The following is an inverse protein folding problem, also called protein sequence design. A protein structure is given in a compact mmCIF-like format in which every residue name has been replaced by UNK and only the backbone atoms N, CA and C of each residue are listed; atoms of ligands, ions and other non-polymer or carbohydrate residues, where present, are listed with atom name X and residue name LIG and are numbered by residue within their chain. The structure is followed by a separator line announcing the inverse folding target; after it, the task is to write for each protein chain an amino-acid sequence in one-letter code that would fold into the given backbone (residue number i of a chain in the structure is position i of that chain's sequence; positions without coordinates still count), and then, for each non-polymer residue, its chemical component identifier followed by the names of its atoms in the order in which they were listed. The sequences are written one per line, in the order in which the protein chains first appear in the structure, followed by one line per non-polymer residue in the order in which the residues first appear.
data_IF_883086916306
#
_entry.id   IF_883086916306
#
_cell.length_a   1.000
_cell.length_b   1.000
_cell.length_c   1.000
_cell.angle_alpha   90.00
_cell.angle_beta   90.00
_cell.angle_gamma   90.00
#
_symmetry.space_group_name_H-M   'P 1'
#
loop_
_entity.id
_entity.type
_entity.pdbx_description
1 polymer ?
#
# COMPACT_ATOMS: atom_id res chain seq x y z
N UNK A 1 -14.38 -64.16 -22.03
CA UNK A 1 -14.71 -63.14 -21.67
C UNK A 1 -13.32 -62.18 -20.85
N UNK A 2 -12.52 -61.33 -21.52
CA UNK A 2 -11.30 -60.85 -21.38
C UNK A 2 -10.19 -61.38 -22.17
N UNK A 3 -10.55 -60.57 -23.48
CA UNK A 3 -9.03 -60.30 -24.34
C UNK A 3 -9.42 -58.67 -24.13
N UNK A 4 -8.31 -57.76 -24.17
CA UNK A 4 -7.59 -56.69 -24.29
C UNK A 4 -6.60 -56.22 -24.01
N UNK A 5 -5.45 -56.18 -24.53
CA UNK A 5 -4.00 -55.22 -25.40
C UNK A 5 -3.16 -54.51 -23.91
N UNK A 6 -2.16 -54.98 -24.04
CA UNK A 6 -0.72 -54.41 -23.74
C UNK A 6 -0.47 -52.55 -24.08
N UNK A 7 0.12 -51.78 -23.23
CA UNK A 7 0.74 -50.85 -23.97
C UNK A 7 2.11 -50.36 -22.85
N UNK A 8 2.84 -50.78 -23.99
CA UNK A 8 4.67 -50.55 -23.64
C UNK A 8 4.96 -48.81 -22.86
N UNK A 9 5.96 -48.79 -21.68
CA UNK A 9 6.83 -48.25 -21.38
C UNK A 9 6.95 -46.27 -22.11
N UNK A 10 7.77 -45.69 -21.02
CA UNK A 10 9.27 -45.50 -20.63
C UNK A 10 9.61 -44.01 -20.11
N UNK A 11 10.35 -44.40 -19.51
CA UNK A 11 10.94 -43.29 -17.94
C UNK A 11 11.40 -41.84 -19.30
N UNK A 12 11.00 -40.45 -19.21
CA UNK A 12 11.89 -39.86 -19.29
C UNK A 12 11.68 -38.68 -18.42
N UNK A 13 13.05 -38.52 -17.17
CA UNK A 13 13.31 -36.84 -17.25
C UNK A 13 13.72 -35.86 -18.02
N UNK A 14 12.12 -34.57 -17.51
CA UNK A 14 12.90 -33.75 -18.62
C UNK A 14 12.41 -32.25 -17.78
N UNK A 15 13.36 -31.47 -17.43
CA UNK A 15 12.99 -30.01 -16.63
C UNK A 15 12.32 -28.83 -17.87
N UNK A 16 11.20 -28.38 -17.18
CA UNK A 16 10.88 -27.24 -18.25
C UNK A 16 10.25 -26.05 -17.42
N UNK A 17 11.00 -25.47 -16.83
CA UNK A 17 10.95 -24.27 -16.29
C UNK A 17 9.99 -23.30 -17.62
N UNK A 18 8.42 -22.86 -17.60
CA UNK A 18 8.42 -21.76 -18.19
C UNK A 18 7.24 -20.68 -17.40
N UNK A 19 7.77 -20.03 -17.40
CA UNK A 19 7.04 -18.34 -16.83
C UNK A 19 5.73 -18.66 -17.61
N UNK A 20 4.71 -18.44 -16.80
CA UNK A 20 3.67 -17.65 -17.38
C UNK A 20 3.03 -16.22 -16.32
N UNK A 21 3.68 -15.42 -17.13
CA UNK A 21 3.55 -13.93 -16.82
C UNK A 21 2.12 -13.53 -17.22
N UNK A 22 0.58 -13.91 -16.55
CA UNK A 22 -0.45 -12.94 -16.88
C UNK A 22 -1.52 -13.50 -15.50
N UNK A 23 -1.12 -13.02 -14.50
CA UNK A 23 -2.64 -12.32 -14.19
C UNK A 23 -2.76 -11.16 -13.43
N UNK A 24 -2.72 -10.08 -14.10
CA UNK A 24 -2.97 -8.69 -13.76
C UNK A 24 -3.93 -8.27 -13.95
N UNK A 25 -5.34 -8.97 -14.15
CA UNK A 25 -6.67 -8.32 -14.40
C UNK A 25 -8.39 -8.74 -13.93
N UNK A 26 -7.61 -9.34 -12.68
CA UNK A 26 -8.88 -10.43 -12.14
C UNK A 26 -8.92 -9.51 -11.04
N UNK A 27 -8.29 -8.69 -9.69
CA UNK A 27 -8.72 -8.35 -8.79
C UNK A 27 -9.52 -7.01 -8.49
N UNK A 28 -9.66 -6.18 -9.30
CA UNK A 28 -10.51 -4.90 -8.78
C UNK A 28 -12.05 -5.48 -8.98
N UNK A 29 -12.17 -6.20 -9.85
CA UNK A 29 -13.65 -7.07 -9.93
C UNK A 29 -14.54 -7.32 -8.50
N UNK A 30 -13.38 -8.18 -8.11
CA UNK A 30 -13.89 -8.92 -6.52
C UNK A 30 -13.64 -7.73 -5.21
N UNK A 31 -12.79 -7.05 -5.53
CA UNK A 31 -12.29 -5.93 -4.56
C UNK A 31 -13.71 -5.06 -4.45
N UNK A 32 -14.44 -4.92 -5.28
CA UNK A 32 -15.45 -4.44 -5.32
C UNK A 32 -16.71 -3.99 -4.78
N UNK A 33 -16.73 -5.33 -4.86
CA UNK A 33 -18.10 -5.99 -3.80
C UNK A 33 -17.79 -6.50 -1.94
N UNK A 34 -16.25 -6.43 -1.42
CA UNK A 34 -15.33 -7.08 -0.74
C UNK A 34 -16.07 -6.32 0.32
N UNK A 35 -15.80 -6.65 1.49
CA UNK A 35 -16.62 -6.09 3.08
C UNK A 35 -14.83 -5.72 3.79
N UNK A 36 -14.74 -4.32 4.49
CA UNK A 36 -13.55 -4.06 4.98
C UNK A 36 -14.35 -3.81 6.64
N UNK A 37 -13.46 -4.19 7.37
CA UNK A 37 -13.62 -4.19 8.87
C UNK A 37 -13.01 -3.06 9.55
N UNK A 38 -13.53 -2.10 10.47
CA UNK A 38 -12.91 -0.58 10.67
C UNK A 38 -12.54 -0.92 12.64
N UNK A 39 -11.92 -0.79 12.85
CA UNK A 39 -11.67 -0.85 14.41
C UNK A 39 -11.42 0.59 15.04
N UNK A 40 -12.29 0.63 15.79
CA UNK A 40 -11.96 1.76 17.22
C UNK A 40 -11.17 1.55 18.15
N UNK A 41 -10.41 2.63 18.24
CA UNK A 41 -9.39 2.66 19.65
C UNK A 41 -10.10 2.02 20.72
N UNK A 42 -11.73 2.44 20.85
CA UNK A 42 -12.65 2.05 22.03
C UNK A 42 -12.81 0.88 22.08
N UNK A 43 -12.63 -0.12 20.70
CA UNK A 43 -12.78 -1.77 21.13
C UNK A 43 -14.08 -1.86 20.27
N UNK A 44 -14.86 -0.92 19.48
CA UNK A 44 -16.03 -1.23 18.25
C UNK A 44 -15.19 -1.69 17.07
N UNK A 45 -16.13 -2.64 16.67
CA UNK A 45 -15.81 -3.01 15.27
C UNK A 45 -16.76 -3.06 14.65
N UNK A 46 -16.52 -2.24 12.91
CA UNK A 46 -17.90 -2.03 11.92
C UNK A 46 -17.71 -2.94 10.25
N UNK A 47 -18.36 -3.56 10.19
CA UNK A 47 -17.75 -3.99 9.00
C UNK A 47 -18.98 -3.54 7.74
N UNK A 48 -17.73 -2.83 7.09
CA UNK A 48 -18.50 -1.45 5.61
C UNK A 48 -18.21 -2.17 4.36
N UNK A 49 -19.03 -2.21 3.59
CA UNK A 49 -18.90 -2.46 1.71
C UNK A 49 -17.46 -1.49 1.89
N UNK A 50 -16.74 -2.04 0.95
CA UNK A 50 -15.54 -1.25 0.38
C UNK A 50 -15.97 -0.28 -0.61
N UNK A 51 -16.92 -0.21 -0.96
CA UNK A 51 -17.47 1.09 -2.08
C UNK A 51 -17.37 2.06 -1.27
N UNK A 52 -18.17 1.57 0.10
CA UNK A 52 -18.75 2.78 0.82
C UNK A 52 -17.76 3.06 1.48
N UNK A 53 -16.45 2.49 2.07
CA UNK A 53 -15.29 2.82 2.78
C UNK A 53 -14.23 4.07 1.96
N UNK A 54 -14.48 3.67 0.62
CA UNK A 54 -13.51 4.10 -0.56
C UNK A 54 -14.42 5.35 -0.77
N UNK A 55 -15.76 5.60 -0.09
CA UNK A 55 -16.16 7.17 -0.64
C UNK A 55 -15.55 8.44 0.14
N UNK A 56 -14.57 7.98 1.32
CA UNK A 56 -13.51 8.83 2.00
C UNK A 56 -12.40 8.51 1.34
N UNK A 57 -11.77 10.09 0.72
CA UNK A 57 -10.37 9.64 0.09
C UNK A 57 -9.62 9.54 1.19
N UNK A 58 -9.61 9.46 2.54
CA UNK A 58 -8.48 9.11 3.41
C UNK A 58 -8.46 7.62 3.93
N UNK A 59 -9.80 7.18 3.77
CA UNK A 59 -10.12 5.89 3.85
C UNK A 59 -9.80 5.25 2.81
N UNK A 60 -9.89 5.64 1.93
CA UNK A 60 -9.51 5.28 0.43
C UNK A 60 -7.93 5.18 0.26
N UNK A 61 -6.95 6.03 0.90
CA UNK A 61 -5.66 6.15 0.48
C UNK A 61 -5.10 4.84 1.69
N UNK A 62 -5.75 4.49 2.68
CA UNK A 62 -5.70 3.65 4.33
C UNK A 62 -6.07 2.52 3.66
N UNK A 63 -7.03 1.87 2.71
CA UNK A 63 -7.18 0.73 2.37
C UNK A 63 -6.24 0.33 0.71
N UNK A 64 -5.94 1.55 0.65
CA UNK A 64 -5.00 0.98 -0.96
C UNK A 64 -3.69 0.77 -0.51
N UNK A 65 -2.97 -0.12 -0.76
CA UNK A 65 -1.82 -0.50 -0.10
C UNK A 65 -0.60 0.53 -0.85
N UNK A 66 -0.87 0.96 -1.66
CA UNK A 66 -0.11 1.82 -2.09
C UNK A 66 -0.62 3.63 -1.13
N UNK A 67 -1.63 3.85 -1.16
CA UNK A 67 -2.04 5.54 -0.31
C UNK A 67 -0.80 5.21 1.18
N UNK A 68 -0.95 4.91 1.50
CA UNK A 68 -0.49 4.49 3.13
C UNK A 68 1.51 4.57 2.92
N UNK A 69 2.01 4.00 1.94
CA UNK A 69 3.33 4.67 1.32
C UNK A 69 3.62 5.50 1.01
N UNK A 70 2.65 6.32 0.30
CA UNK A 70 2.99 7.75 -0.02
C UNK A 70 3.05 8.79 1.69
N UNK A 71 2.81 8.40 2.03
CA UNK A 71 1.75 9.61 3.69
C UNK A 71 3.20 8.77 4.57
N UNK A 72 3.63 7.86 4.51
CA UNK A 72 5.10 7.10 5.37
C UNK A 72 6.23 7.78 4.42
N UNK A 73 6.00 7.43 3.21
CA UNK A 73 7.36 8.39 2.04
C UNK A 73 7.82 9.77 2.84
N UNK A 74 6.75 10.34 2.74
CA UNK A 74 6.79 12.08 3.23
C UNK A 74 6.81 12.21 4.33
N UNK A 75 6.26 11.60 5.46
CA UNK A 75 6.79 11.72 6.84
C UNK A 75 8.41 11.49 7.32
N UNK A 76 8.54 10.44 6.48
CA UNK A 76 10.48 10.26 6.73
C UNK A 76 10.97 11.47 6.01
N UNK A 77 10.76 11.72 4.46
CA UNK A 77 11.25 12.71 4.15
C UNK A 77 11.58 13.91 5.14
N UNK A 78 9.95 14.63 5.84
CA UNK A 78 10.86 15.52 6.82
C UNK A 78 10.86 14.99 8.24
N UNK A 79 11.59 13.59 8.64
CA UNK A 79 11.89 12.84 9.47
C UNK A 79 13.92 13.54 9.44
N UNK A 80 14.04 13.00 7.55
CA UNK A 80 15.34 13.56 6.99
C UNK A 80 15.63 14.98 7.43
N UNK A 81 14.36 15.71 6.86
CA UNK A 81 14.83 16.89 6.88
C UNK A 81 14.83 17.93 7.82
N UNK A 82 14.24 17.67 9.27
CA UNK A 82 14.06 18.30 10.40
C UNK A 82 15.68 17.69 11.15
N UNK A 83 16.08 16.34 10.78
CA UNK A 83 17.02 15.90 11.54
C UNK A 83 18.61 16.66 10.72
N UNK A 84 18.19 17.17 9.88
CA UNK A 84 19.27 18.10 8.45
C UNK A 84 19.90 19.44 9.18
N UNK A 85 18.11 19.57 9.49
CA UNK A 85 18.33 21.26 9.15
C UNK A 85 18.07 21.69 11.09
N UNK A 86 18.08 20.41 12.19
CA UNK A 86 17.73 21.07 13.14
C UNK A 86 19.35 21.42 13.76
N UNK A 87 20.12 21.32 13.32
CA UNK A 87 21.27 21.15 13.91
C UNK A 87 22.54 22.79 13.18
N UNK A 88 21.13 23.00 11.96
CA UNK A 88 21.76 24.60 11.46
C UNK A 88 21.61 25.94 11.72
N UNK A 89 22.66 26.41 11.36
CA UNK A 89 22.66 28.32 12.24
C UNK A 89 22.38 28.88 11.82
N UNK A 90 21.95 30.44 12.57
CA UNK A 90 20.98 31.11 11.58
C UNK A 90 21.28 31.56 10.53
N UNK A 91 22.63 31.03 9.69
CA UNK A 91 22.52 31.74 8.55
C UNK A 91 22.44 31.04 7.23
N UNK A 92 22.18 29.94 7.36
CA UNK A 92 22.52 28.81 6.25
C UNK A 92 20.58 28.67 5.95
N UNK A 93 20.61 28.87 4.54
CA UNK A 93 18.75 29.18 4.10
C UNK A 93 18.26 27.46 4.17
N UNK A 94 17.08 27.48 4.53
CA UNK A 94 16.49 26.28 5.16
C UNK A 94 15.49 26.18 4.07
N UNK A 95 15.47 25.05 3.22
CA UNK A 95 14.80 25.00 1.99
C UNK A 95 13.38 24.59 2.28
N UNK A 96 12.63 24.97 3.18
CA UNK A 96 11.03 24.97 3.86
C UNK A 96 9.81 24.54 2.50
N UNK A 97 10.24 26.04 1.83
CA UNK A 97 9.31 26.13 0.32
C UNK A 97 9.06 25.20 -0.29
N UNK A 98 10.54 24.62 -1.04
CA UNK A 98 10.89 23.29 -1.79
C UNK A 98 10.25 21.99 -1.31
N UNK A 99 10.37 21.85 0.28
CA UNK A 99 10.08 20.39 1.22
C UNK A 99 8.22 20.49 0.82
N UNK A 100 7.38 21.87 1.37
CA UNK A 100 6.15 22.00 1.30
C UNK A 100 5.50 21.77 -0.12
N UNK A 101 6.44 22.34 -1.33
CA UNK A 101 5.64 22.24 -2.72
C UNK A 101 5.78 20.46 -3.30
N UNK A 102 6.60 19.89 -2.25
CA UNK A 102 7.06 18.10 -2.60
C UNK A 102 5.64 17.17 -2.06
N UNK A 103 5.13 17.79 -0.60
CA UNK A 103 3.67 17.35 -0.34
C UNK A 103 2.54 17.57 -0.94
N UNK A 104 1.85 16.55 -2.19
CA UNK A 104 0.29 16.82 -2.28
C UNK A 104 -0.81 17.62 -1.04
N UNK A 105 -1.12 18.06 -1.55
CA UNK A 105 -2.13 18.64 -0.90
C UNK A 105 -3.45 18.05 -0.38
N UNK A 106 -3.39 16.75 -1.42
CA UNK A 106 -4.46 15.60 -0.71
C UNK A 106 -4.12 14.73 0.42
N UNK A 107 -2.74 14.54 0.51
CA UNK A 107 -2.39 14.29 1.79
C UNK A 107 -1.72 14.86 2.85
N UNK A 108 -2.17 16.49 2.47
CA UNK A 108 -1.28 17.14 3.91
C UNK A 108 -1.27 16.79 5.14
N UNK A 109 -3.21 16.88 5.28
CA UNK A 109 -3.41 16.42 6.85
C UNK A 109 -3.28 14.74 7.09
N UNK A 110 -3.71 14.25 6.13
CA UNK A 110 -2.83 12.79 6.86
C UNK A 110 -1.13 12.95 7.50
N UNK A 111 -0.60 13.54 6.56
CA UNK A 111 1.00 13.82 6.98
C UNK A 111 0.96 14.18 8.16
N UNK A 112 0.35 15.58 8.51
CA UNK A 112 0.99 16.29 9.76
C UNK A 112 -0.18 15.38 11.09
N UNK A 113 -1.54 14.59 10.30
CA UNK A 113 -1.52 14.22 11.55
C UNK A 113 -1.08 12.75 12.40
N UNK A 114 -0.19 12.34 11.19
CA UNK A 114 0.65 10.99 11.43
C UNK A 114 2.14 12.05 12.34
N UNK A 115 2.45 12.99 11.77
CA UNK A 115 3.58 13.68 12.74
C UNK A 115 3.08 13.93 13.84
N UNK A 116 2.11 14.19 14.30
CA UNK A 116 1.09 14.51 15.38
C UNK A 116 1.36 13.36 16.15
N UNK A 117 0.61 12.40 15.80
CA UNK A 117 0.94 11.13 16.15
C UNK A 117 2.12 10.06 17.02
N UNK A 118 3.41 10.87 15.88
CA UNK A 118 4.20 10.57 16.20
C UNK A 118 5.44 11.40 17.00
N UNK A 119 4.45 12.22 17.98
CA UNK A 119 5.24 13.14 18.75
C UNK A 119 6.73 14.14 18.39
N UNK A 120 6.48 14.26 17.11
CA UNK A 120 7.19 15.38 16.04
C UNK A 120 7.00 16.98 16.20
#
# INVERSE_FOLDING_TARGET
MEDDIEMQNTVTTGTSESNNAANGATDDSQRANDWVRIESSDGFSYLVKRKVAQASGTMNNMLDPHGAGIVTEKLVEYMCFKSHYQTVGPKEDIPVQEMQERIPPEIVLEVLLAADYQEM
#
